data_IF_879287545827
#
_entry.id   IF_879287545827
#
_cell.length_a   1.000
_cell.length_b   1.000
_cell.length_c   1.000
_cell.angle_alpha   90.00
_cell.angle_beta   90.00
_cell.angle_gamma   90.00
#
_symmetry.space_group_name_H-M   'P 1'
#
loop_
_entity.id
_entity.type
_entity.pdbx_description
1 polymer ?
#
# COMPACT_ATOMS: atom_id res chain seq x y z
N UNK A 1 0.43 -4.87 -9.46
CA UNK A 1 1.65 -5.13 -9.40
C UNK A 1 2.68 -4.30 -9.41
N UNK A 2 2.88 -4.31 -10.83
CA UNK A 2 4.32 -2.78 -11.12
C UNK A 2 3.85 -1.27 -10.51
N UNK A 3 2.73 -1.04 -10.93
CA UNK A 3 1.94 0.13 -10.43
C UNK A 3 2.54 -0.07 -8.42
N UNK A 4 2.16 -0.71 -7.62
CA UNK A 4 2.34 -1.00 -6.41
C UNK A 4 4.10 -0.87 -6.01
N UNK A 5 4.76 -2.06 -6.50
CA UNK A 5 5.98 -1.82 -6.66
C UNK A 5 6.81 -0.31 -6.79
N UNK A 6 6.22 0.37 -7.98
CA UNK A 6 6.73 1.83 -8.13
C UNK A 6 6.47 3.01 -7.09
N UNK A 7 5.01 2.53 -6.77
CA UNK A 7 4.46 3.49 -5.24
C UNK A 7 5.44 3.30 -4.46
N UNK A 8 5.93 1.78 -3.84
CA UNK A 8 6.31 1.53 -2.75
C UNK A 8 7.92 2.08 -2.70
N UNK A 9 8.28 2.12 -3.83
CA UNK A 9 9.86 2.43 -4.39
C UNK A 9 10.08 3.88 -4.11
N UNK A 10 8.89 4.57 -4.65
CA UNK A 10 9.10 5.97 -4.41
C UNK A 10 9.18 6.50 -2.89
N UNK A 11 8.05 5.66 -2.59
CA UNK A 11 8.32 6.42 -0.56
C UNK A 11 9.53 5.58 0.14
N UNK A 12 9.84 4.26 -0.35
CA UNK A 12 11.12 4.08 0.13
C UNK A 12 12.76 4.81 -0.58
N UNK A 13 12.50 5.63 -1.59
CA UNK A 13 13.51 6.66 -2.18
C UNK A 13 13.28 8.01 -1.41
N UNK A 14 12.15 8.08 -1.21
CA UNK A 14 12.12 9.64 -0.69
C UNK A 14 12.61 9.34 0.89
N UNK A 15 12.13 8.62 1.88
CA UNK A 15 12.69 8.22 3.03
C UNK A 15 14.12 7.99 3.36
N UNK A 16 14.79 7.45 2.28
CA UNK A 16 16.17 7.12 2.30
C UNK A 16 17.17 8.13 1.66
N UNK A 17 16.51 8.59 0.43
CA UNK A 17 17.23 9.56 -0.49
C UNK A 17 17.62 11.07 -0.32
N UNK A 18 17.03 11.51 0.77
CA UNK A 18 16.91 13.19 1.35
C UNK A 18 15.72 13.82 0.58
N UNK A 19 15.14 14.49 1.07
CA UNK A 19 14.47 15.25 0.74
C UNK A 19 14.56 16.09 -0.60
N UNK A 20 14.04 16.21 -1.48
CA UNK A 20 13.78 16.17 -3.24
C UNK A 20 12.79 16.71 -3.90
N UNK A 21 11.43 15.72 -3.27
CA UNK A 21 10.27 16.27 -3.45
C UNK A 21 9.27 16.28 -2.69
N UNK A 22 9.24 17.44 -1.22
CA UNK A 22 8.35 18.16 -0.84
C UNK A 22 8.65 18.94 -1.22
N UNK A 23 8.54 19.56 -2.53
CA UNK A 23 7.71 20.54 -3.20
C UNK A 23 6.35 20.69 -2.76
N UNK A 24 5.89 21.28 -1.71
CA UNK A 24 4.39 21.57 -1.86
C UNK A 24 4.50 22.31 -2.62
N UNK A 25 3.45 21.98 -3.78
CA UNK A 25 2.86 22.82 -4.60
C UNK A 25 1.94 24.09 -4.06
N UNK A 26 2.51 25.23 -3.70
CA UNK A 26 2.01 26.43 -2.96
C UNK A 26 1.32 27.00 -4.52
N UNK A 27 0.77 25.96 -5.30
CA UNK A 27 -0.05 26.88 -6.31
C UNK A 27 -1.51 26.27 -6.16
N UNK A 28 -2.66 27.05 -6.37
CA UNK A 28 -3.88 26.59 -5.95
C UNK A 28 -4.24 25.22 -6.33
N UNK A 29 -4.67 24.52 -5.27
CA UNK A 29 -5.27 23.64 -4.98
C UNK A 29 -6.21 22.91 -6.34
N UNK A 30 -6.37 21.92 -7.37
CA UNK A 30 -7.45 21.75 -8.40
C UNK A 30 -7.87 20.71 -7.20
N UNK A 31 -9.15 21.19 -6.79
CA UNK A 31 -10.05 20.59 -5.85
C UNK A 31 -10.06 19.19 -6.83
N UNK A 32 -10.52 19.22 -7.98
CA UNK A 32 -10.81 18.25 -9.29
C UNK A 32 -9.79 17.83 -9.56
N UNK A 33 -8.51 17.96 -9.31
CA UNK A 33 -7.53 16.79 -9.61
C UNK A 33 -7.22 15.99 -8.72
N UNK A 34 -7.51 16.83 -7.30
CA UNK A 34 -7.29 15.67 -6.11
C UNK A 34 -8.07 14.72 -5.80
N UNK A 35 -9.73 15.00 -6.54
CA UNK A 35 -10.46 13.74 -6.08
C UNK A 35 -10.26 13.09 -7.81
N UNK A 36 -10.18 13.56 -8.62
CA UNK A 36 -9.92 12.21 -9.98
C UNK A 36 -8.29 11.59 -9.02
N UNK A 37 -7.53 11.76 -9.10
CA UNK A 37 -6.07 11.26 -8.39
C UNK A 37 -6.79 9.85 -7.65
N UNK A 38 -7.58 10.61 -6.23
CA UNK A 38 -8.01 9.53 -4.93
C UNK A 38 -8.83 8.65 -5.78
N UNK A 39 -9.55 9.41 -6.91
CA UNK A 39 -10.98 7.61 -7.62
C UNK A 39 -9.96 6.85 -8.39
N UNK A 40 -8.50 7.35 -8.98
CA UNK A 40 -7.84 6.65 -10.04
C UNK A 40 -7.37 5.41 -9.18
N UNK A 41 -6.67 6.27 -8.06
CA UNK A 41 -6.18 5.11 -7.37
C UNK A 41 -7.08 4.24 -6.18
N UNK A 42 -7.77 4.44 -6.02
CA UNK A 42 -8.60 3.78 -5.41
C UNK A 42 -9.21 2.65 -6.85
N UNK A 43 -9.52 2.90 -7.52
CA UNK A 43 -9.67 2.03 -8.75
C UNK A 43 -8.98 1.28 -9.34
N UNK A 44 -7.47 1.62 -9.16
CA UNK A 44 -6.57 0.58 -9.44
C UNK A 44 -6.29 -0.54 -8.33
N UNK A 45 -6.33 0.40 -7.39
CA UNK A 45 -5.89 -0.72 -6.00
C UNK A 45 -7.48 -1.82 -5.99
N UNK A 46 -8.71 -0.88 -6.40
CA UNK A 46 -9.42 -2.13 -5.96
C UNK A 46 -9.43 -3.57 -7.38
N UNK A 47 -9.51 -2.99 -8.48
CA UNK A 47 -9.34 -4.05 -9.41
C UNK A 47 -8.20 -4.91 -9.06
N UNK A 48 -6.95 -4.23 -8.44
CA UNK A 48 -5.95 -5.55 -7.99
C UNK A 48 -6.25 -6.67 -6.84
N UNK A 49 -6.84 -6.29 -5.74
CA UNK A 49 -7.74 -6.76 -4.80
C UNK A 49 -8.62 -7.73 -5.64
N UNK A 50 -9.57 -7.42 -6.20
CA UNK A 50 -10.41 -8.30 -7.01
C UNK A 50 -9.84 -8.86 -7.87
N UNK A 51 -8.47 -8.92 -8.50
CA UNK A 51 -8.04 -9.68 -9.47
C UNK A 51 -7.26 -11.01 -8.61
N UNK A 52 -6.75 -10.61 -8.11
CA UNK A 52 -6.35 -11.62 -7.04
C UNK A 52 -7.54 -12.51 -6.41
N UNK A 53 -8.60 -12.01 -5.91
CA UNK A 53 -9.60 -12.58 -5.59
C UNK A 53 -10.05 -13.87 -6.56
N UNK A 54 -9.87 -13.15 -7.88
CA UNK A 54 -10.73 -13.95 -8.72
C UNK A 54 -9.28 -15.31 -9.37
N UNK A 55 -8.44 -14.61 -9.23
CA UNK A 55 -7.06 -15.53 -9.86
C UNK A 55 -7.57 -16.84 -8.59
N UNK A 56 -7.62 -16.52 -6.85
CA UNK A 56 -7.67 -17.63 -6.06
C UNK A 56 -9.13 -18.64 -5.89
N UNK A 57 -9.70 -18.43 -6.99
CA UNK A 57 -10.99 -18.92 -7.40
C UNK A 57 -11.12 -19.00 -8.94
N UNK A 58 -10.12 -19.16 -8.99
CA UNK A 58 -10.18 -19.65 -10.54
C UNK A 58 -10.29 -21.27 -11.39
N UNK A 59 -10.42 -22.09 -10.36
CA UNK A 59 -10.59 -23.67 -10.00
C UNK A 59 -12.12 -23.85 -9.91
N UNK A 60 -13.08 -22.72 -9.82
CA UNK A 60 -14.18 -22.99 -8.78
C UNK A 60 -15.42 -22.93 -9.88
N UNK A 61 -16.61 -22.72 -9.58
CA UNK A 61 -17.82 -23.38 -10.54
C UNK A 61 -18.10 -21.93 -10.45
N UNK A 62 -18.45 -21.14 -11.87
CA UNK A 62 -19.34 -19.77 -12.14
C UNK A 62 -20.11 -19.29 -10.92
N UNK A 63 -20.83 -19.84 -10.66
CA UNK A 63 -21.66 -19.74 -9.34
C UNK A 63 -20.59 -19.19 -8.02
N UNK A 64 -20.26 -20.17 -7.48
CA UNK A 64 -19.17 -20.07 -6.34
C UNK A 64 -17.88 -18.76 -6.58
N UNK A 65 -17.89 -18.29 -7.83
CA UNK A 65 -16.88 -17.49 -8.13
C UNK A 65 -17.51 -16.13 -7.87
N UNK A 66 -18.83 -16.13 -8.16
CA UNK A 66 -19.26 -14.98 -7.95
C UNK A 66 -19.95 -14.79 -6.54
N UNK A 67 -20.27 -15.84 -5.53
CA UNK A 67 -20.18 -15.59 -4.66
C UNK A 67 -19.49 -14.97 -3.53
N UNK A 68 -18.03 -15.78 -3.53
CA UNK A 68 -16.67 -15.61 -3.13
C UNK A 68 -16.29 -14.13 -3.30
N UNK A 69 -16.56 -13.45 -4.30
CA UNK A 69 -15.95 -12.24 -5.12
C UNK A 69 -16.58 -10.99 -4.51
N UNK A 70 -18.01 -11.40 -4.43
CA UNK A 70 -18.82 -10.50 -3.71
C UNK A 70 -19.05 -10.25 -2.14
N UNK A 71 -18.65 -12.03 -1.08
CA UNK A 71 -17.98 -11.54 0.13
C UNK A 71 -17.30 -10.39 -0.12
N UNK A 72 -15.67 -11.06 -0.78
CA UNK A 72 -14.46 -10.57 -0.64
C UNK A 72 -14.86 -8.88 -0.71
N UNK A 73 -15.37 -8.45 -1.75
CA UNK A 73 -15.26 -7.15 -1.77
C UNK A 73 -16.22 -6.45 -0.46
N UNK A 74 -17.21 -7.01 -0.21
CA UNK A 74 -18.33 -6.79 1.01
C UNK A 74 -17.43 -6.55 2.25
N UNK A 75 -16.68 -7.02 2.30
CA UNK A 75 -15.85 -7.88 3.43
C UNK A 75 -14.12 -6.75 3.80
N UNK A 76 -13.58 -6.73 2.36
CA UNK A 76 -13.04 -5.76 2.52
C UNK A 76 -13.63 -4.32 2.56
N UNK A 77 -14.49 -3.88 1.63
CA UNK A 77 -15.31 -2.43 1.86
C UNK A 77 -15.38 -2.52 3.45
N UNK A 78 -16.58 -3.03 4.29
CA UNK A 78 -16.47 -2.93 5.80
C UNK A 78 -15.45 -3.00 6.56
N UNK A 79 -14.27 -3.67 6.33
CA UNK A 79 -13.24 -4.16 7.23
C UNK A 79 -12.37 -2.31 6.99
N UNK A 80 -11.95 -2.29 5.94
CA UNK A 80 -11.16 -1.11 5.27
C UNK A 80 -12.04 -0.08 6.16
N UNK A 81 -13.25 0.93 5.86
CA UNK A 81 -14.05 1.82 5.84
C UNK A 81 -13.98 1.97 7.40
N UNK A 82 -14.15 0.75 8.34
CA UNK A 82 -14.96 0.42 9.49
C UNK A 82 -13.86 0.85 9.99
N UNK A 83 -12.46 -0.12 9.73
CA UNK A 83 -10.96 0.29 10.71
C UNK A 83 -10.49 1.79 10.48
N UNK A 84 -11.11 2.30 9.51
CA UNK A 84 -10.64 4.02 9.17
C UNK A 84 -11.32 4.78 10.03
N UNK A 85 -12.72 4.27 9.95
CA UNK A 85 -13.67 5.40 10.88
C UNK A 85 -13.53 5.23 12.09
N UNK A 86 -13.02 3.77 12.52
CA UNK A 86 -12.85 3.97 13.96
C UNK A 86 -11.64 4.50 14.30
N UNK A 87 -10.64 4.10 13.47
CA UNK A 87 -9.07 5.25 13.69
C UNK A 87 -9.92 7.29 13.82
N UNK A 88 -10.25 7.33 13.10
CA UNK A 88 -10.67 9.03 13.02
C UNK A 88 -11.72 9.06 14.45
N UNK A 89 -12.85 8.33 15.22
CA UNK A 89 -13.61 8.72 16.24
C UNK A 89 -12.50 8.12 17.10
N UNK A 90 -11.39 7.35 17.63
CA UNK A 90 -10.96 7.59 18.41
C UNK A 90 -9.59 8.84 18.29
N UNK A 91 -9.78 9.66 17.54
CA UNK A 91 -8.86 10.85 17.28
C UNK A 91 -9.27 11.66 17.99
N UNK A 92 -10.95 12.14 17.27
CA UNK A 92 -11.52 12.99 18.02
C UNK A 92 -12.14 12.55 18.90
N UNK A 93 -12.36 11.31 19.58
CA UNK A 93 -12.52 11.31 21.02
C UNK A 93 -11.09 11.42 21.86
N UNK A 94 -9.99 11.65 21.29
CA UNK A 94 -8.71 11.96 22.17
C UNK A 94 -8.56 13.35 22.05
N UNK A 95 -9.08 14.09 21.13
CA UNK A 95 -8.88 15.54 21.37
C UNK A 95 -10.00 16.00 22.02
N UNK A 96 -11.18 15.43 22.28
CA UNK A 96 -12.48 15.89 22.91
C UNK A 96 -11.90 15.30 24.27
N UNK A 97 -11.13 14.24 24.65
CA UNK A 97 -10.83 14.33 26.25
C UNK A 97 -9.75 15.19 26.90
N UNK A 98 -8.80 15.41 25.94
CA UNK A 98 -7.37 16.09 26.20
C UNK A 98 -7.80 17.69 26.68
N UNK A 99 -9.48 18.32 26.47
CA UNK A 99 -9.75 19.83 25.81
C UNK A 99 -10.82 19.96 27.08
N UNK A 100 -11.59 18.61 27.39
CA UNK A 100 -12.99 18.76 27.85
C UNK A 100 -13.01 17.36 29.17
N UNK A 101 -11.86 17.06 29.94
CA UNK A 101 -11.66 16.08 30.60
C UNK A 101 -11.56 16.31 32.00
N UNK A 102 -12.34 16.19 32.77
CA UNK A 102 -13.05 16.25 33.98
C UNK A 102 -11.95 16.11 34.98
N UNK A 103 -11.01 15.39 35.04
CA UNK A 103 -10.06 15.21 36.03
C UNK A 103 -9.04 15.23 35.11
N UNK A 104 -7.97 15.44 35.64
CA UNK A 104 -6.43 15.80 35.48
C UNK A 104 -5.45 14.42 34.57
N UNK A 105 -6.04 13.00 35.33
CA UNK A 105 -5.62 12.13 34.77
C UNK A 105 -6.26 11.92 33.56
N UNK A 106 -7.74 12.06 33.16
CA UNK A 106 -8.41 12.08 31.98
C UNK A 106 -7.89 12.96 30.52
N UNK A 107 -7.55 14.34 31.33
CA UNK A 107 -7.12 15.08 30.28
C UNK A 107 -5.30 14.63 29.50
N UNK A 108 -4.29 14.35 30.78
CA UNK A 108 -3.37 13.38 30.51
C UNK A 108 -3.32 12.51 29.65
N UNK A 109 -4.62 11.31 29.43
CA UNK A 109 -4.76 10.39 28.45
C UNK A 109 -5.02 10.88 26.93
N UNK A 110 -6.31 11.58 27.21
CA UNK A 110 -6.60 12.02 26.04
C UNK A 110 -5.34 12.79 25.17
N UNK A 111 -4.46 13.79 26.06
CA UNK A 111 -3.54 14.04 25.03
C UNK A 111 -1.94 13.49 24.55
N UNK A 112 -2.09 12.00 25.42
CA UNK A 112 -1.40 11.06 24.81
C UNK A 112 -2.13 10.69 23.62
N UNK A 113 -2.82 10.33 23.59
CA UNK A 113 -3.58 9.81 22.23
C UNK A 113 -3.47 10.65 21.01
N UNK A 114 -3.92 12.06 21.26
CA UNK A 114 -3.28 12.79 20.21
C UNK A 114 -2.07 13.00 19.73
N UNK A 115 -1.18 12.78 20.97
CA UNK A 115 0.26 13.17 20.33
C UNK A 115 0.45 11.87 19.66
N UNK A 116 0.31 10.43 20.36
CA UNK A 116 0.89 9.47 19.82
C UNK A 116 -0.07 9.03 18.10
N UNK A 117 -1.35 10.21 18.06
CA UNK A 117 -2.26 9.82 16.59
C UNK A 117 -1.11 10.19 15.07
N UNK A 118 0.19 10.94 15.44
CA UNK A 118 0.91 10.87 14.10
C UNK A 118 2.28 10.13 13.64
N UNK A 119 2.68 9.41 15.22
CA UNK A 119 3.00 8.16 15.03
C UNK A 119 1.95 6.65 14.46
N UNK A 120 1.27 6.26 15.17
CA UNK A 120 -0.13 5.78 14.50
C UNK A 120 -0.09 5.84 13.36
N UNK A 121 -0.06 6.74 12.38
CA UNK A 121 -0.91 7.22 11.07
C UNK A 121 0.55 6.85 9.98
N UNK A 122 1.83 7.66 11.29
CA UNK A 122 3.09 7.08 10.48
C UNK A 122 3.27 5.77 10.65
N UNK A 123 3.11 4.42 11.78
CA UNK A 123 3.74 3.10 11.29
C UNK A 123 2.39 2.71 10.20
N UNK A 124 1.29 3.09 10.26
CA UNK A 124 0.41 2.63 9.29
C UNK A 124 0.85 2.66 7.59
N UNK A 125 1.31 4.11 7.73
CA UNK A 125 2.13 3.91 6.24
C UNK A 125 3.02 3.13 5.96
N UNK A 126 4.40 3.18 7.22
CA UNK A 126 5.16 2.04 6.82
C UNK A 126 5.00 0.91 6.37
N UNK A 127 3.45 0.01 7.45
CA UNK A 127 3.26 -0.91 6.91
C UNK A 127 2.49 -1.13 5.62
N UNK A 128 1.83 0.02 5.51
CA UNK A 128 1.05 -0.06 3.73
C UNK A 128 2.55 0.54 2.42
N UNK A 129 3.14 0.77 3.17
CA UNK A 129 4.35 0.64 2.29
C UNK A 129 5.25 -0.95 1.78
N UNK A 130 5.60 -1.66 2.86
CA UNK A 130 6.15 -2.73 2.93
C UNK A 130 4.96 -4.04 2.01
N UNK A 131 3.69 -3.49 2.51
CA UNK A 131 2.39 -4.19 2.02
C UNK A 131 2.53 -4.19 0.57
N UNK A 132 2.61 -3.15 -0.01
CA UNK A 132 2.40 -2.66 -0.93
C UNK A 132 3.69 -3.34 -2.28
N UNK A 133 4.91 -3.47 -1.62
CA UNK A 133 6.15 -3.85 -2.25
C UNK A 133 6.06 -5.08 -2.26
N UNK A 134 5.33 -6.00 -0.59
CA UNK A 134 5.05 -7.43 -1.04
C UNK A 134 4.19 -7.81 -2.20
N UNK A 135 3.14 -7.43 -1.84
CA UNK A 135 1.71 -7.82 -2.72
C UNK A 135 2.21 -7.40 -3.91
N UNK A 136 2.39 -6.26 -4.43
CA UNK A 136 3.06 -5.83 -5.79
C UNK A 136 4.25 -6.40 -6.62
N UNK A 137 4.94 -7.40 -5.78
CA UNK A 137 6.11 -7.95 -6.11
C UNK A 137 5.82 -9.50 -6.51
N UNK A 138 4.82 -9.76 -5.40
CA UNK A 138 4.39 -11.56 -5.50
C UNK A 138 3.72 -11.57 -6.80
N UNK A 139 2.61 -10.27 -6.89
CA UNK A 139 1.65 -10.22 -7.94
C UNK A 139 2.98 -10.33 -9.35
N UNK A 140 4.02 -9.42 -9.26
CA UNK A 140 4.32 -8.79 -10.52
C UNK A 140 5.13 -10.63 -11.18
N UNK A 141 5.94 -11.13 -10.27
CA UNK A 141 6.03 -12.48 -10.47
C UNK A 141 5.22 -13.76 -10.62
N UNK A 142 4.58 -13.54 -10.10
CA UNK A 142 3.43 -14.76 -10.61
C UNK A 142 2.34 -14.55 -12.14
N UNK A 143 2.66 -13.01 -12.13
CA UNK A 143 2.12 -12.41 -13.72
C UNK A 143 2.95 -12.46 -14.50
N UNK A 144 4.24 -12.66 -13.87
CA UNK A 144 5.64 -12.74 -15.40
C UNK A 144 5.54 -14.06 -15.35
N UNK A 145 5.30 -14.72 -14.75
CA UNK A 145 5.56 -16.67 -14.75
C UNK A 145 4.66 -16.77 -15.97
N UNK A 146 2.92 -16.51 -15.53
CA UNK A 146 1.94 -16.65 -16.38
C UNK A 146 2.06 -16.48 -18.13
N UNK A 147 3.41 -15.63 -18.40
CA UNK A 147 3.71 -15.09 -19.87
C UNK A 147 5.04 -15.42 -20.12
N UNK A 148 5.58 -16.27 -19.48
CA UNK A 148 6.84 -17.08 -19.72
C UNK A 148 8.12 -16.78 -19.36
N UNK A 149 7.87 -15.49 -18.15
CA UNK A 149 9.25 -15.36 -17.58
C UNK A 149 9.01 -15.41 -15.80
N UNK A 150 9.76 -16.82 -16.14
CA UNK A 150 10.14 -17.68 -14.95
C UNK A 150 10.94 -16.98 -13.71
N UNK A 151 11.88 -16.45 -14.40
CA UNK A 151 13.25 -16.27 -13.11
C UNK A 151 12.99 -15.07 -11.65
N UNK A 152 11.92 -14.63 -11.90
CA UNK A 152 11.73 -14.20 -10.63
C UNK A 152 10.81 -14.64 -9.84
N UNK A 153 9.72 -15.95 -10.51
CA UNK A 153 8.54 -16.63 -9.43
C UNK A 153 9.69 -17.98 -9.07
N UNK A 154 10.63 -18.13 -9.58
CA UNK A 154 11.72 -19.19 -9.45
C UNK A 154 12.68 -18.69 -8.22
N UNK A 155 12.69 -17.36 -8.16
CA UNK A 155 13.71 -16.57 -6.75
C UNK A 155 12.55 -16.84 -5.31
N UNK A 156 11.10 -16.86 -6.20
CA UNK A 156 10.56 -16.82 -4.78
C UNK A 156 10.54 -18.85 -4.49
N UNK A 157 10.03 -19.87 -5.28
CA UNK A 157 10.29 -20.65 -4.96
C UNK A 157 11.41 -21.69 -4.21
N UNK A 158 12.83 -20.74 -4.42
CA UNK A 158 13.69 -21.18 -4.15
C UNK A 158 14.10 -20.67 -2.69
N UNK A 159 13.21 -19.39 -2.27
CA UNK A 159 13.50 -19.08 -0.96
C UNK A 159 12.79 -19.77 -0.50
N UNK A 160 11.19 -20.34 -0.42
CA UNK A 160 10.20 -21.14 0.28
C UNK A 160 10.93 -22.56 0.20
N UNK A 161 12.05 -23.05 -0.46
CA UNK A 161 12.23 -24.62 -0.70
C UNK A 161 13.29 -24.91 0.61
N UNK A 162 14.61 -23.50 0.89
CA UNK A 162 15.02 -23.25 1.66
C UNK A 162 14.91 -23.66 3.21
N UNK A 163 13.90 -23.76 3.44
CA UNK A 163 13.41 -23.89 4.58
C UNK A 163 12.08 -25.16 4.73
N UNK A 164 12.24 -26.23 4.97
CA UNK A 164 11.13 -27.21 4.78
C UNK A 164 10.10 -27.39 5.94
N UNK A 165 9.98 -25.93 6.74
CA UNK A 165 9.35 -25.62 7.69
C UNK A 165 7.63 -24.84 6.85
N UNK A 166 6.39 -25.00 6.79
CA UNK A 166 5.55 -24.49 6.25
C UNK A 166 5.41 -22.56 6.58
N UNK A 167 5.90 -22.97 7.71
CA UNK A 167 6.15 -21.13 8.44
C UNK A 167 6.95 -20.46 7.92
N UNK A 168 8.12 -21.28 7.93
CA UNK A 168 9.33 -20.36 7.60
C UNK A 168 9.16 -20.47 6.03
N UNK A 169 8.67 -21.07 5.00
CA UNK A 169 8.92 -21.35 3.93
C UNK A 169 7.75 -19.76 3.13
N UNK A 170 6.65 -19.75 4.44
CA UNK A 170 5.90 -18.75 3.94
C UNK A 170 6.80 -16.96 3.99
N UNK A 171 7.23 -17.48 5.44
CA UNK A 171 8.07 -15.55 5.87
C UNK A 171 9.22 -16.15 4.51
N UNK A 172 9.76 -17.03 4.41
CA UNK A 172 10.69 -16.46 3.04
C UNK A 172 10.50 -16.18 1.52
N UNK A 173 9.02 -16.59 1.57
CA UNK A 173 9.07 -16.64 0.24
C UNK A 173 8.18 -14.91 0.46
N UNK A 174 7.16 -14.70 1.45
CA UNK A 174 7.24 -13.47 1.32
C UNK A 174 8.03 -12.47 1.91
N UNK A 175 9.01 -12.58 2.02
CA UNK A 175 10.54 -12.07 2.07
C UNK A 175 11.41 -11.37 0.91
N UNK A 176 11.11 -12.34 0.08
CA UNK A 176 11.58 -12.71 -1.38
C UNK A 176 11.09 -11.37 -2.46
N UNK A 177 9.36 -11.94 -2.55
CA UNK A 177 8.55 -11.74 -3.08
C UNK A 177 8.42 -9.79 -2.46
N UNK A 178 8.63 -9.16 -1.48
CA UNK A 178 8.78 -8.00 -1.16
C UNK A 178 10.27 -7.69 -1.68
N UNK A 179 11.32 -8.24 -1.23
CA UNK A 179 12.51 -7.50 -2.23
C UNK A 179 12.65 -7.79 -3.63
N UNK A 180 12.28 -8.05 -4.31
CA UNK A 180 11.60 -8.38 -5.92
C UNK A 180 10.74 -7.12 -5.57
N UNK A 181 9.79 -7.01 -5.19
CA UNK A 181 8.99 -5.52 -5.18
C UNK A 181 9.60 -4.43 -5.10
N UNK A 182 10.69 -4.46 -3.59
CA UNK A 182 11.06 -3.31 -3.64
C UNK A 182 12.51 -3.08 -4.66
N UNK A 183 12.74 -3.93 -5.21
CA UNK A 183 14.39 -3.80 -6.79
C UNK A 183 13.28 -3.39 -7.51
N UNK A 184 12.27 -3.57 -7.65
CA UNK A 184 11.75 -3.61 -9.39
C UNK A 184 10.84 -2.01 -9.33
N UNK A 185 10.58 -2.31 -7.96
CA UNK A 185 9.86 -0.95 -7.77
C UNK A 185 11.06 0.71 -8.00
N UNK A 186 11.99 0.26 -6.68
CA UNK A 186 13.29 1.68 -7.07
C UNK A 186 13.91 1.55 -8.36
N UNK A 187 13.96 0.63 -9.10
CA UNK A 187 13.99 0.46 -10.56
C UNK A 187 13.29 1.34 -11.48
N UNK A 188 11.85 1.37 -11.68
CA UNK A 188 11.14 1.58 -11.66
C UNK A 188 10.54 3.57 -11.63
N UNK A 189 10.71 3.41 -10.03
CA UNK A 189 10.89 4.71 -9.94
C UNK A 189 11.91 5.77 -10.09
N UNK A 190 13.44 5.06 -10.17
CA UNK A 190 14.67 6.01 -10.79
C UNK A 190 14.38 5.92 -12.55
N UNK A 191 14.19 5.07 -12.76
CA UNK A 191 13.78 5.62 -14.25
C UNK A 191 12.53 6.54 -15.06
N UNK A 192 11.44 6.89 -13.91
CA UNK A 192 10.62 7.72 -13.69
C UNK A 192 11.34 9.07 -13.68
N UNK A 193 11.91 9.55 -12.75
CA UNK A 193 12.76 10.51 -12.35
C UNK A 193 13.25 11.46 -13.30
N UNK A 194 13.59 11.26 -14.58
CA UNK A 194 14.27 12.36 -15.31
C UNK A 194 12.84 12.05 -16.30
N UNK A 195 12.48 11.80 -16.50
CA UNK A 195 10.90 11.85 -17.30
C UNK A 195 10.40 13.11 -16.68
N UNK A 196 9.69 12.97 -15.35
CA UNK A 196 9.20 13.86 -14.50
C UNK A 196 10.00 15.50 -14.62
N UNK A 197 11.53 15.20 -14.73
CA UNK A 197 12.35 16.85 -14.90
C UNK A 197 11.75 16.95 -16.12
N UNK A 198 12.20 16.25 -17.47
CA UNK A 198 12.11 16.97 -18.38
C UNK A 198 10.32 17.24 -18.91
N UNK A 199 8.95 16.84 -18.15
CA UNK A 199 7.85 17.23 -18.49
C UNK A 199 7.88 18.29 -17.54
N UNK A 200 8.13 18.36 -16.54
CA UNK A 200 8.59 19.63 -15.81
C UNK A 200 8.61 21.13 -16.19
N UNK A 201 9.90 20.99 -17.00
CA UNK A 201 10.36 21.93 -17.76
C UNK A 201 9.61 22.43 -18.76
N UNK A 202 8.83 21.45 -20.12
CA UNK A 202 7.87 22.23 -20.84
C UNK A 202 6.84 22.81 -20.10
N UNK A 203 6.41 22.63 -18.99
CA UNK A 203 5.31 23.14 -18.52
C UNK A 203 5.46 24.66 -18.32
N UNK A 204 7.09 25.06 -17.89
CA UNK A 204 7.47 26.11 -17.65
C UNK A 204 7.80 27.25 -19.02
N UNK A 205 8.41 26.87 -20.22
CA UNK A 205 7.93 27.51 -21.66
C UNK A 205 7.01 27.85 -22.29
#
# INVERSE_FOLDING_TARGET
GAYLCFEGGEKILERFGGAAHAKEETGPVDEAQIIRQAITTDFVLSTEIMLLALAEVEGESSMRRIIVLVLIALLITFAVYGLVAALIKLDDAGAHLAGQGRTGIIRSFGRAIVTLAPALFRGIGIVGTVAMLWVGGHILATNLAKVGFHPLHHAIEWAEELTHNPVLSWITGTAMSCLIGAVIGTLLALAWQPVHHAVARRHKG
#
